data_IF_107568418787
#
_entry.id   IF_107568418787
#
_cell.length_a   1.000
_cell.length_b   1.000
_cell.length_c   1.000
_cell.angle_alpha   90.00
_cell.angle_beta   90.00
_cell.angle_gamma   90.00
#
_symmetry.space_group_name_H-M   'P 1'
#
loop_
_entity.id
_entity.type
_entity.pdbx_description
1 polymer ?
#
# COMPACT_ATOMS: atom_id res chain seq x y z
N UNK A 1 -38.74 44.70 6.97
CA UNK A 1 -40.27 44.73 7.25
C UNK A 1 -40.83 43.64 6.49
N UNK A 2 -41.60 42.86 7.48
CA UNK A 2 -42.87 42.12 7.32
C UNK A 2 -41.61 40.45 7.34
N UNK A 3 -41.68 39.43 8.29
CA UNK A 3 -42.82 39.04 9.58
C UNK A 3 -43.58 37.95 8.75
N UNK A 4 -43.98 36.86 9.11
CA UNK A 4 -45.23 35.92 9.51
C UNK A 4 -44.55 34.62 9.53
N UNK A 5 -44.50 33.45 10.20
CA UNK A 5 -45.24 32.64 11.37
C UNK A 5 -46.22 31.81 11.31
N UNK A 6 -45.73 30.75 11.86
CA UNK A 6 -46.70 29.60 11.94
C UNK A 6 -47.17 28.64 10.84
N UNK A 7 -46.61 27.16 11.15
CA UNK A 7 -47.56 26.36 11.78
C UNK A 7 -46.93 25.05 12.22
N UNK A 8 -47.45 24.55 13.85
CA UNK A 8 -47.26 23.66 14.46
C UNK A 8 -48.18 21.97 13.53
N UNK A 9 -47.59 21.43 13.63
CA UNK A 9 -48.46 19.88 13.70
C UNK A 9 -47.25 18.68 14.40
N UNK A 10 -47.54 19.06 15.06
CA UNK A 10 -48.06 17.85 16.10
C UNK A 10 -48.59 15.92 15.62
N UNK A 11 -47.88 14.61 16.08
CA UNK A 11 -48.97 13.59 15.96
C UNK A 11 -47.78 12.34 15.81
N UNK A 12 -47.09 11.90 16.97
CA UNK A 12 -47.56 11.07 17.90
C UNK A 12 -47.44 9.37 17.36
N UNK A 13 -46.42 8.91 17.83
CA UNK A 13 -46.88 7.56 18.63
C UNK A 13 -46.66 6.52 17.92
N UNK A 14 -45.79 5.11 17.02
CA UNK A 14 -45.98 4.02 17.54
C UNK A 14 -44.61 2.94 17.66
N UNK A 15 -44.24 2.76 19.08
CA UNK A 15 -43.27 1.73 19.83
C UNK A 15 -43.55 0.27 19.03
N UNK A 16 -42.49 -0.36 18.31
CA UNK A 16 -42.09 -1.81 18.17
C UNK A 16 -40.92 -1.86 18.38
N UNK A 17 -40.88 -2.61 20.00
CA UNK A 17 -39.51 -3.33 20.09
C UNK A 17 -40.17 -4.43 19.55
N UNK A 18 -38.84 -5.22 18.72
CA UNK A 18 -38.36 -6.22 18.20
C UNK A 18 -37.27 -6.34 18.16
N UNK A 19 -36.48 -6.90 19.15
CA UNK A 19 -35.39 -7.55 19.14
C UNK A 19 -34.50 -8.77 18.20
N UNK A 20 -34.04 -8.62 17.90
CA UNK A 20 -33.31 -9.91 17.15
C UNK A 20 -31.57 -9.83 17.41
N UNK A 21 -31.03 -10.09 18.11
CA UNK A 21 -29.76 -10.78 18.36
C UNK A 21 -29.12 -11.40 17.20
N UNK A 22 -28.65 -10.67 16.22
CA UNK A 22 -27.87 -11.61 15.83
C UNK A 22 -26.17 -11.28 16.00
N UNK A 23 -25.28 -12.25 16.34
CA UNK A 23 -23.82 -12.02 16.71
C UNK A 23 -23.56 -11.37 15.18
N UNK A 24 -22.85 -10.10 15.35
CA UNK A 24 -21.79 -9.40 13.83
C UNK A 24 -20.53 -10.60 14.11
N UNK A 25 -20.87 -11.80 13.33
CA UNK A 25 -19.25 -11.81 12.72
C UNK A 25 -18.69 -10.94 11.61
N UNK A 26 -17.72 -10.24 12.29
CA UNK A 26 -16.64 -9.52 11.71
C UNK A 26 -16.20 -10.08 10.63
N UNK A 27 -16.91 -10.36 9.09
CA UNK A 27 -16.29 -10.20 8.33
C UNK A 27 -15.21 -9.02 8.13
N UNK A 28 -14.06 -9.38 8.11
CA UNK A 28 -13.21 -8.23 7.49
C UNK A 28 -13.12 -8.50 6.23
N UNK A 29 -14.30 -7.95 5.69
CA UNK A 29 -14.19 -7.47 4.56
C UNK A 29 -12.87 -6.75 4.00
N UNK A 30 -11.92 -7.72 3.19
CA UNK A 30 -11.22 -6.38 2.67
C UNK A 30 -11.92 -6.18 1.37
N UNK A 31 -12.32 -5.13 1.78
CA UNK A 31 -12.73 -3.59 0.48
C UNK A 31 -11.35 -3.94 -0.57
N UNK A 32 -11.56 -4.88 -1.51
CA UNK A 32 -10.45 -4.73 -2.71
C UNK A 32 -10.64 -3.37 -3.09
N UNK A 33 -9.49 -2.38 -3.05
CA UNK A 33 -9.86 -1.11 -3.42
C UNK A 33 -9.18 -1.28 -4.86
N UNK A 34 -9.84 -1.48 -5.67
CA UNK A 34 -9.74 -1.76 -7.05
C UNK A 34 -8.94 -0.68 -7.82
N UNK A 35 -8.35 0.39 -6.96
CA UNK A 35 -7.64 1.94 -7.78
C UNK A 35 -6.41 1.85 -6.95
N UNK A 36 -5.81 0.99 -6.56
CA UNK A 36 -4.69 1.04 -5.89
C UNK A 36 -3.29 0.85 -6.91
N UNK A 37 -2.62 1.67 -7.34
CA UNK A 37 -1.51 1.58 -7.76
C UNK A 37 -0.30 1.68 -7.40
N UNK A 38 0.40 0.88 -7.32
CA UNK A 38 1.59 0.48 -6.51
C UNK A 38 3.24 1.18 -7.55
N UNK A 39 3.81 1.98 -7.21
CA UNK A 39 4.97 2.69 -7.62
C UNK A 39 6.13 2.49 -7.81
N UNK A 40 6.75 1.92 -8.11
CA UNK A 40 7.90 0.89 -8.35
C UNK A 40 9.24 1.03 -8.61
N UNK A 41 10.14 1.15 -8.18
CA UNK A 41 11.57 2.26 -9.24
C UNK A 41 12.34 0.41 -9.43
N UNK A 42 12.79 0.32 -10.40
CA UNK A 42 13.42 -1.07 -10.74
C UNK A 42 14.64 -0.41 -11.53
N UNK A 43 16.10 -1.13 -11.23
CA UNK A 43 17.32 -1.58 -12.72
C UNK A 43 17.11 -2.79 -12.70
N UNK A 44 16.26 -3.65 -12.28
CA UNK A 44 16.21 -5.04 -13.61
C UNK A 44 16.08 -4.75 -14.60
N UNK A 45 16.18 -6.15 -15.28
CA UNK A 45 16.54 -6.37 -16.88
C UNK A 45 15.07 -6.37 -17.08
N UNK A 46 14.65 -6.16 -18.71
CA UNK A 46 13.13 -5.81 -19.02
C UNK A 46 12.80 -7.58 -18.95
N UNK A 47 13.32 -8.40 -18.84
CA UNK A 47 13.47 -10.16 -19.12
C UNK A 47 12.59 -10.21 -17.67
N UNK A 48 12.74 -9.98 -16.74
CA UNK A 48 12.89 -10.04 -15.38
C UNK A 48 11.58 -9.18 -15.04
N UNK A 49 11.32 -8.30 -15.60
CA UNK A 49 10.31 -7.49 -15.12
C UNK A 49 9.13 -7.96 -15.91
N UNK A 50 9.30 -8.00 -17.68
CA UNK A 50 8.28 -8.76 -18.05
C UNK A 50 7.20 -10.21 -17.42
N UNK A 51 8.09 -10.65 -16.75
CA UNK A 51 7.81 -12.54 -16.11
C UNK A 51 6.79 -11.66 -14.49
N UNK A 52 7.71 -10.79 -13.98
CA UNK A 52 7.62 -10.56 -12.81
C UNK A 52 6.30 -9.24 -12.42
N UNK A 53 6.11 -8.54 -13.10
CA UNK A 53 5.02 -7.56 -13.06
C UNK A 53 3.62 -7.89 -13.49
N UNK A 54 3.44 -8.28 -14.98
CA UNK A 54 2.20 -8.89 -15.10
C UNK A 54 1.47 -10.10 -14.28
N UNK A 55 2.67 -10.91 -13.79
CA UNK A 55 2.29 -12.16 -12.64
C UNK A 55 1.72 -11.30 -11.23
N UNK A 56 2.11 -10.51 -11.01
CA UNK A 56 1.77 -9.40 -9.58
C UNK A 56 0.52 -9.10 -9.63
N UNK A 57 0.18 -7.93 -10.98
CA UNK A 57 -0.75 -7.58 -11.04
C UNK A 57 -1.74 -8.83 -11.12
N UNK A 58 -2.10 -9.25 -11.75
CA UNK A 58 -2.94 -10.66 -12.05
C UNK A 58 -3.18 -11.69 -10.56
N UNK A 59 -2.18 -11.72 -9.99
CA UNK A 59 -1.93 -12.25 -8.39
C UNK A 59 -3.15 -11.65 -7.59
N UNK A 60 -2.58 -10.14 -7.53
CA UNK A 60 -3.17 -9.28 -6.70
C UNK A 60 -4.22 -8.39 -6.77
N UNK A 61 -4.38 -8.11 -7.99
CA UNK A 61 -5.22 -6.95 -8.94
C UNK A 61 -5.11 -5.16 -8.58
N UNK A 62 -3.47 -5.63 -8.16
CA UNK A 62 -2.73 -4.02 -7.87
C UNK A 62 -2.15 -3.64 -9.46
N UNK A 63 -2.20 -2.65 -9.78
CA UNK A 63 -1.50 -2.11 -10.85
C UNK A 63 -0.16 -1.38 -10.65
N UNK A 64 0.95 -1.26 -11.60
CA UNK A 64 2.06 -1.25 -11.15
C UNK A 64 2.63 0.17 -12.26
N UNK A 65 2.66 0.96 -11.12
CA UNK A 65 3.65 2.28 -12.46
C UNK A 65 5.44 2.01 -11.78
N UNK A 66 5.53 1.51 -13.13
CA UNK A 66 6.77 0.95 -13.21
C UNK A 66 7.69 2.40 -13.74
N UNK A 67 8.93 2.62 -12.75
CA UNK A 67 10.02 3.50 -13.19
C UNK A 67 11.62 3.05 -13.59
N UNK A 68 11.72 2.60 -14.90
CA UNK A 68 13.40 1.67 -14.65
C UNK A 68 14.66 2.93 -14.82
N UNK A 69 15.33 2.78 -14.44
CA UNK A 69 16.45 3.32 -14.42
C UNK A 69 18.02 2.45 -13.61
N UNK A 70 19.05 2.64 -13.60
CA UNK A 70 20.08 2.23 -13.26
C UNK A 70 20.31 2.35 -11.61
N UNK A 71 20.51 1.63 -11.07
CA UNK A 71 20.39 1.73 -9.52
C UNK A 71 20.60 3.24 -8.74
N UNK A 72 21.95 3.26 -9.38
CA UNK A 72 22.29 4.87 -8.83
C UNK A 72 21.63 6.20 -9.16
N UNK A 73 20.51 6.42 -10.08
CA UNK A 73 19.53 7.07 -10.43
C UNK A 73 18.33 7.47 -9.77
N UNK A 74 17.80 5.74 -9.43
CA UNK A 74 16.81 5.85 -8.96
C UNK A 74 17.06 6.13 -7.50
N UNK A 75 18.03 5.82 -6.59
CA UNK A 75 18.32 5.81 -5.42
C UNK A 75 18.89 7.80 -5.58
N UNK A 76 19.48 8.24 -6.20
CA UNK A 76 19.05 9.67 -6.47
C UNK A 76 17.94 10.45 -6.51
N UNK A 77 16.95 9.94 -7.22
CA UNK A 77 15.59 10.19 -7.02
C UNK A 77 14.65 10.09 -6.37
N UNK A 78 15.33 8.81 -5.33
CA UNK A 78 14.40 8.81 -4.35
C UNK A 78 15.09 9.77 -3.15
N UNK A 79 15.98 9.80 -3.34
CA UNK A 79 16.72 11.29 -2.18
C UNK A 79 15.96 12.83 -2.21
N UNK A 80 16.39 12.57 -3.60
CA UNK A 80 15.05 14.08 -4.04
C UNK A 80 14.10 14.07 -3.97
N UNK A 81 13.15 13.07 -3.88
CA UNK A 81 11.58 12.75 -3.51
C UNK A 81 11.32 12.57 -1.77
N UNK A 82 12.75 12.50 -1.19
CA UNK A 82 13.12 12.13 0.72
C UNK A 82 11.73 12.78 1.42
N UNK A 83 11.18 14.42 1.16
CA UNK A 83 10.18 15.36 1.61
C UNK A 83 8.69 14.75 1.11
N UNK A 84 8.88 14.33 0.12
CA UNK A 84 7.13 13.42 -0.54
C UNK A 84 7.27 12.44 -1.51
N UNK A 85 7.77 11.38 -0.55
CA UNK A 85 7.96 9.89 -1.69
C UNK A 85 7.20 9.94 -2.74
N UNK A 86 7.29 9.61 -3.65
CA UNK A 86 6.80 8.69 -4.84
C UNK A 86 6.86 7.28 -4.73
N UNK A 87 7.78 6.92 -4.90
CA UNK A 87 7.99 5.58 -5.01
C UNK A 87 7.58 4.50 -3.76
N UNK A 88 6.45 3.63 -4.17
CA UNK A 88 6.33 2.67 -2.33
C UNK A 88 7.31 1.29 -2.59
N UNK A 89 8.15 1.60 -3.84
CA UNK A 89 9.22 0.38 -3.62
C UNK A 89 10.34 0.25 -4.87
N UNK A 90 11.52 0.09 -4.09
CA UNK A 90 12.74 -0.27 -5.12
C UNK A 90 12.54 -1.81 -5.17
N UNK A 91 12.67 -2.65 -6.26
CA UNK A 91 12.83 -3.99 -6.50
C UNK A 91 13.99 -4.35 -7.09
N UNK A 92 15.07 -4.64 -6.53
CA UNK A 92 16.63 -4.95 -7.06
C UNK A 92 17.38 -3.91 -7.04
N UNK A 93 18.51 -3.98 -7.25
CA UNK A 93 19.22 -2.75 -7.02
C UNK A 93 20.86 -3.16 -6.62
N UNK A 94 21.57 -2.42 -6.20
CA UNK A 94 22.92 -3.00 -5.18
C UNK A 94 22.55 -3.02 -3.96
N UNK A 95 22.93 -3.71 -3.11
CA UNK A 95 22.89 -4.48 -1.78
C UNK A 95 23.94 -2.64 -1.20
N UNK A 96 24.80 -2.74 -1.42
CA UNK A 96 26.16 -1.48 -1.08
C UNK A 96 25.16 0.06 -1.05
N UNK A 97 24.21 0.45 -2.39
CA UNK A 97 23.52 1.56 -2.24
C UNK A 97 22.41 1.60 -0.98
N UNK A 98 21.55 0.65 -1.23
CA UNK A 98 20.38 0.35 0.40
C UNK A 98 21.35 0.38 1.60
N UNK A 99 22.37 -0.43 1.77
CA UNK A 99 22.94 -0.11 3.04
C UNK A 99 23.71 1.34 3.50
N UNK A 100 23.98 1.47 2.52
CA UNK A 100 25.08 3.32 2.45
C UNK A 100 23.21 4.06 2.84
N UNK A 101 21.86 4.02 2.34
CA UNK A 101 21.08 5.05 2.61
C UNK A 101 19.67 4.51 3.02
N UNK A 102 19.72 3.69 3.85
CA UNK A 102 18.68 3.44 5.02
C UNK A 102 17.92 4.46 5.63
N UNK A 103 18.17 6.06 5.65
CA UNK A 103 17.42 7.02 6.15
C UNK A 103 16.08 7.23 4.54
N UNK A 104 16.34 6.74 3.55
CA UNK A 104 15.42 6.49 2.64
C UNK A 104 13.99 5.79 2.76
N UNK A 105 14.35 5.17 3.63
CA UNK A 105 13.41 3.66 3.82
C UNK A 105 12.82 3.89 5.14
N UNK A 106 11.45 3.25 5.09
CA UNK A 106 10.81 3.15 6.05
C UNK A 106 11.06 1.21 6.41
N UNK A 107 11.37 1.46 7.83
CA UNK A 107 11.66 -0.24 8.52
C UNK A 107 10.46 -0.93 8.14
N UNK A 108 10.73 -2.00 7.36
CA UNK A 108 9.40 -3.04 7.13
C UNK A 108 10.22 -4.19 7.22
N UNK A 109 9.47 -5.28 7.81
CA UNK A 109 9.66 -7.00 7.65
C UNK A 109 8.48 -7.39 7.00
N UNK A 110 8.32 -8.55 6.37
CA UNK A 110 7.28 -8.76 5.23
C UNK A 110 7.24 -10.09 6.44
N UNK A 111 5.91 -10.73 6.65
CA UNK A 111 5.16 -11.71 6.77
C UNK A 111 5.77 -12.75 6.82
N UNK A 112 6.11 -12.93 5.28
CA UNK A 112 6.80 -13.76 4.73
C UNK A 112 8.49 -14.19 4.60
N UNK A 113 8.62 -13.19 5.94
CA UNK A 113 10.44 -13.24 6.04
C UNK A 113 11.10 -14.50 6.70
N UNK A 114 10.13 -15.21 7.59
CA UNK A 114 10.77 -16.46 8.28
C UNK A 114 10.55 -17.79 6.85
N UNK A 115 9.83 -17.41 5.54
CA UNK A 115 10.12 -18.48 4.62
C UNK A 115 11.29 -18.31 3.34
N UNK A 116 12.03 -17.29 4.17
CA UNK A 116 12.86 -16.94 2.95
C UNK A 116 14.37 -17.62 4.00
N UNK A 117 15.46 -18.10 3.06
CA UNK A 117 16.49 -18.87 3.24
C UNK A 117 17.20 -17.81 4.26
N UNK A 118 17.33 -18.13 5.34
CA UNK A 118 18.05 -17.57 6.54
C UNK A 118 19.46 -16.48 6.10
N UNK A 119 19.84 -17.02 5.14
CA UNK A 119 21.04 -16.06 4.93
C UNK A 119 20.81 -14.72 4.13
N UNK A 120 19.29 -14.56 3.55
CA UNK A 120 18.52 -13.63 2.60
C UNK A 120 18.03 -13.29 3.20
N UNK A 121 17.14 -13.90 4.96
CA UNK A 121 16.21 -12.84 5.24
C UNK A 121 17.06 -11.45 5.76
N UNK A 122 16.20 -10.63 5.70
CA UNK A 122 15.94 -8.92 6.22
C UNK A 122 16.00 -9.10 7.46
N UNK A 123 17.57 -8.56 7.77
CA UNK A 123 17.90 -8.94 9.27
C UNK A 123 17.87 -6.81 9.68
N UNK A 124 17.77 -6.13 8.99
CA UNK A 124 18.10 -4.73 9.07
C UNK A 124 16.90 -4.11 9.24
N UNK A 125 15.33 -4.51 8.70
CA UNK A 125 14.29 -3.65 8.42
C UNK A 125 14.14 -3.12 7.06
N UNK A 126 15.25 -2.62 6.59
CA UNK A 126 15.05 -1.75 5.35
C UNK A 126 15.15 -2.37 3.97
N UNK A 127 15.63 -3.72 3.79
CA UNK A 127 15.85 -4.48 3.06
C UNK A 127 15.62 -6.11 3.26
N UNK A 128 15.45 -6.53 1.68
CA UNK A 128 16.25 -8.49 1.74
C UNK A 128 16.75 -8.33 0.53
N UNK A 129 17.98 -8.73 0.96
CA UNK A 129 19.23 -9.24 0.30
C UNK A 129 19.39 -9.86 -0.91
#
# INVERSE_FOLDING_TARGET
MKKILFFLSCGWIFLSLSGCSSPIEAETSSEKDSDSTLVVYSPNPEDLIEETIPTFEEKYGIKVDLVQASTGELFKKAEAEKESPVADVIFGGSYALFSSNENLFEPYISQENDQIIPEYQNKTGFYTP
#
